data_IF_656542752213
#
_entry.id   IF_656542752213
#
_cell.length_a   1.000
_cell.length_b   1.000
_cell.length_c   1.000
_cell.angle_alpha   90.00
_cell.angle_beta   90.00
_cell.angle_gamma   90.00
#
_symmetry.space_group_name_H-M   'P 1'
#
loop_
_entity.id
_entity.type
_entity.pdbx_description
1 polymer ?
#
# COMPACT_ATOMS: atom_id res chain seq x y z
N UNK A 1 3.01 -0.44 -14.70
CA UNK A 1 1.72 0.10 -14.10
C UNK A 1 0.72 -0.91 -14.39
N UNK A 2 0.03 -1.22 -15.70
CA UNK A 2 -0.67 -2.39 -15.97
C UNK A 2 -0.27 -3.36 -15.50
N UNK A 3 0.53 -4.21 -15.49
CA UNK A 3 1.05 -5.65 -14.31
C UNK A 3 1.00 -5.58 -13.09
N UNK A 4 1.09 -4.28 -12.16
CA UNK A 4 1.14 -4.32 -11.03
C UNK A 4 -0.77 -5.03 -10.97
N UNK A 5 -1.70 -3.86 -11.53
CA UNK A 5 -3.34 -3.84 -11.66
C UNK A 5 -3.75 -5.11 -11.86
N UNK A 6 -2.81 -5.64 -12.97
CA UNK A 6 -3.89 -7.13 -13.54
C UNK A 6 -3.51 -8.08 -12.63
N UNK A 7 -2.00 -7.96 -12.34
CA UNK A 7 -1.50 -9.09 -11.14
C UNK A 7 -2.03 -9.01 -9.99
N UNK A 8 -2.49 -8.10 -8.98
CA UNK A 8 -3.39 -7.54 -8.21
C UNK A 8 -4.51 -7.93 -8.30
N UNK A 9 -5.26 -8.13 -9.40
CA UNK A 9 -6.50 -8.45 -9.49
C UNK A 9 -6.70 -9.98 -9.63
N UNK A 10 -5.75 -10.61 -10.24
CA UNK A 10 -5.80 -11.95 -10.54
C UNK A 10 -5.07 -12.73 -8.38
N UNK A 11 -4.46 -11.99 -8.48
CA UNK A 11 -4.19 -12.63 -6.79
C UNK A 11 -5.84 -12.41 -5.56
N UNK A 12 -6.44 -10.94 -6.32
CA UNK A 12 -7.57 -11.22 -5.09
C UNK A 12 -8.74 -11.94 -5.27
N UNK A 13 -8.34 -12.62 -6.65
CA UNK A 13 -9.89 -13.70 -7.07
C UNK A 13 -9.45 -15.01 -6.97
N UNK A 14 -8.13 -15.16 -6.92
CA UNK A 14 -7.42 -16.31 -6.80
C UNK A 14 -7.64 -16.83 -5.17
N UNK A 15 -7.27 -15.73 -4.08
CA UNK A 15 -6.89 -15.36 -2.77
C UNK A 15 -8.28 -15.28 -2.09
N UNK A 16 -9.03 -15.39 -3.29
CA UNK A 16 -10.87 -14.97 -2.46
C UNK A 16 -10.98 -13.95 -1.52
N UNK A 17 -10.11 -13.06 -1.57
CA UNK A 17 -9.79 -12.00 -0.61
C UNK A 17 -10.75 -11.49 0.46
N UNK A 18 -10.86 -11.61 1.45
CA UNK A 18 -12.24 -10.65 2.01
C UNK A 18 -11.65 -9.32 3.29
N UNK A 19 -11.26 -8.35 3.26
CA UNK A 19 -10.86 -7.39 4.18
C UNK A 19 -11.24 -8.12 5.71
N UNK A 20 -12.75 -8.71 5.85
CA UNK A 20 -13.12 -8.88 7.28
C UNK A 20 -12.65 -10.15 7.72
N UNK A 21 -11.95 -11.12 7.01
CA UNK A 21 -11.15 -12.39 7.09
C UNK A 21 -9.55 -12.19 6.38
N UNK A 22 -8.90 -11.49 7.22
CA UNK A 22 -7.89 -10.49 6.51
C UNK A 22 -6.73 -12.28 7.03
N UNK A 23 -6.88 -12.54 8.14
CA UNK A 23 -5.70 -13.84 8.10
C UNK A 23 -5.81 -14.87 6.98
N UNK A 24 -7.07 -15.27 6.91
CA UNK A 24 -6.91 -16.35 5.98
C UNK A 24 -6.75 -15.68 4.49
N UNK A 25 -7.19 -14.73 4.24
CA UNK A 25 -7.05 -14.09 2.22
C UNK A 25 -5.92 -13.79 2.66
N UNK A 26 -5.12 -13.40 3.66
CA UNK A 26 -3.12 -13.31 3.24
C UNK A 26 -2.48 -14.41 3.28
N UNK A 27 -3.18 -15.53 3.78
CA UNK A 27 -2.43 -16.87 4.19
C UNK A 27 -2.51 -17.87 2.37
N UNK A 28 -3.84 -16.93 1.84
CA UNK A 28 -4.50 -17.52 0.45
C UNK A 28 -3.41 -17.02 -0.65
N UNK A 29 -3.29 -15.44 -0.61
CA UNK A 29 -2.56 -14.77 -1.13
C UNK A 29 -0.72 -15.19 -1.11
N UNK A 30 -0.09 -15.64 0.09
CA UNK A 30 1.26 -16.01 -0.04
C UNK A 30 1.19 -17.39 -1.06
N UNK A 31 0.26 -18.51 -0.30
CA UNK A 31 -0.14 -19.38 -1.09
C UNK A 31 0.29 -19.14 -2.68
N UNK A 32 -0.71 -18.56 -2.94
CA UNK A 32 -0.75 -18.19 -4.93
C UNK A 32 0.35 -17.79 -5.13
N UNK A 33 1.09 -16.48 -4.73
CA UNK A 33 2.42 -15.73 -4.75
C UNK A 33 3.36 -17.53 -4.77
N UNK A 34 3.80 -18.25 -3.86
CA UNK A 34 5.07 -18.96 -3.74
C UNK A 34 4.78 -19.88 -4.99
N UNK A 35 3.27 -20.27 -5.23
CA UNK A 35 2.89 -21.34 -6.54
C UNK A 35 3.28 -20.58 -7.48
N UNK A 36 3.21 -19.67 -8.07
CA UNK A 36 3.22 -18.69 -9.30
C UNK A 36 4.46 -18.62 -9.42
N UNK A 37 5.44 -18.20 -8.42
CA UNK A 37 6.98 -18.01 -8.29
C UNK A 37 7.72 -19.92 -8.88
N UNK A 38 7.23 -20.61 -8.30
CA UNK A 38 7.76 -22.07 -8.36
C UNK A 38 7.38 -22.22 -9.57
N UNK A 39 6.19 -21.95 -10.23
CA UNK A 39 6.02 -22.11 -11.53
C UNK A 39 6.80 -21.38 -12.71
N UNK A 40 6.97 -19.97 -12.11
CA UNK A 40 8.03 -19.22 -13.27
C UNK A 40 9.61 -20.01 -13.13
N UNK A 41 10.35 -20.46 -11.93
CA UNK A 41 11.54 -20.92 -11.78
C UNK A 41 11.77 -21.92 -12.48
N UNK A 42 10.34 -23.33 -12.58
CA UNK A 42 10.16 -24.01 -13.65
C UNK A 42 10.34 -23.83 -14.71
N UNK A 43 9.92 -22.91 -15.20
CA UNK A 43 10.25 -22.31 -16.66
C UNK A 43 10.90 -21.64 -17.27
N UNK A 44 12.18 -22.14 -17.76
CA UNK A 44 13.63 -21.26 -17.64
C UNK A 44 13.60 -20.79 -18.90
N UNK A 45 12.94 -20.81 -20.11
CA UNK A 45 12.27 -20.45 -21.38
C UNK A 45 11.31 -19.08 -21.12
N UNK A 46 11.34 -19.01 -20.22
CA UNK A 46 10.26 -17.43 -20.21
C UNK A 46 11.01 -15.98 -19.96
N UNK A 47 10.95 -15.47 -21.23
CA UNK A 47 11.99 -14.01 -21.24
C UNK A 47 11.91 -12.73 -20.31
N UNK A 48 10.90 -13.10 -19.56
CA UNK A 48 10.61 -11.81 -18.70
C UNK A 48 10.32 -12.10 -17.18
N UNK A 49 11.14 -13.33 -16.55
CA UNK A 49 10.80 -14.13 -15.35
C UNK A 49 11.56 -12.64 -13.94
N UNK A 50 12.44 -11.96 -14.46
CA UNK A 50 12.61 -10.82 -13.76
C UNK A 50 11.98 -9.91 -13.43
N UNK A 51 10.95 -9.46 -14.92
CA UNK A 51 9.87 -8.30 -13.83
C UNK A 51 8.44 -8.76 -13.65
N UNK A 52 8.22 -9.98 -14.09
CA UNK A 52 6.89 -11.08 -13.04
C UNK A 52 7.46 -10.62 -11.61
N UNK A 53 8.91 -11.28 -11.36
CA UNK A 53 9.12 -11.02 -10.04
C UNK A 53 8.85 -9.68 -9.32
N UNK A 54 9.31 -8.65 -9.82
CA UNK A 54 8.87 -7.31 -9.55
C UNK A 54 8.02 -6.95 -9.34
N UNK A 55 7.07 -7.16 -10.66
CA UNK A 55 5.00 -6.96 -10.42
C UNK A 55 4.61 -7.83 -8.95
N UNK A 56 5.11 -9.15 -8.88
CA UNK A 56 4.73 -9.72 -8.01
C UNK A 56 5.03 -9.23 -6.71
N UNK A 57 6.38 -9.05 -6.49
CA UNK A 57 6.54 -8.20 -5.46
C UNK A 57 5.84 -6.53 -4.68
N UNK A 58 5.11 -6.37 -5.71
CA UNK A 58 4.42 -4.85 -5.26
C UNK A 58 2.97 -5.19 -5.24
N UNK A 59 2.29 -6.12 -6.34
CA UNK A 59 1.44 -6.71 -6.47
C UNK A 59 0.54 -7.20 -5.24
N UNK A 60 -0.93 -6.80 -4.72
CA UNK A 60 -1.13 -7.18 -3.56
C UNK A 60 -2.84 -7.67 -3.81
N UNK A 61 -3.50 -8.67 -3.07
CA UNK A 61 -4.70 -9.31 -3.06
C UNK A 61 -5.61 -8.38 -2.81
N UNK A 62 -5.19 -7.51 -1.59
CA UNK A 62 -6.31 -6.50 -1.49
C UNK A 62 -6.75 -5.03 -1.52
N UNK A 63 -6.25 -4.82 -3.30
CA UNK A 63 -6.53 -3.78 -3.98
C UNK A 63 -8.05 -4.29 -5.02
N UNK A 64 -9.02 -3.73 -4.46
CA UNK A 64 -10.60 -3.98 -5.06
C UNK A 64 -10.30 -3.19 -6.50
N UNK A 65 -10.13 -1.64 -6.63
CA UNK A 65 -10.09 -1.44 -8.18
C UNK A 65 -8.71 -1.04 -9.00
N UNK A 66 -9.35 -0.80 -10.01
CA UNK A 66 -7.88 -0.23 -10.94
C UNK A 66 -7.23 0.55 -10.39
N UNK A 67 -8.05 1.72 -9.40
CA UNK A 67 -7.54 3.16 -9.24
C UNK A 67 -6.81 2.78 -7.85
N UNK A 68 -7.12 1.94 -7.10
CA UNK A 68 -6.09 1.42 -6.02
C UNK A 68 -4.77 0.43 -6.23
N UNK A 69 -5.05 -0.28 -7.61
CA UNK A 69 -4.03 -0.56 -7.86
C UNK A 69 -2.79 0.40 -8.63
N UNK A 70 -3.00 1.40 -9.18
CA UNK A 70 -2.38 2.20 -9.87
C UNK A 70 -1.62 2.74 -8.50
N UNK A 71 -2.86 3.68 -7.66
CA UNK A 71 -1.63 4.01 -6.51
C UNK A 71 -0.96 3.45 -5.62
N UNK A 72 -1.18 1.79 -5.34
CA UNK A 72 -0.12 1.38 -5.06
C UNK A 72 1.08 1.29 -6.06
N UNK A 73 1.64 0.77 -7.52
CA UNK A 73 2.42 0.99 -8.19
C UNK A 73 3.23 2.42 -7.69
N UNK A 74 2.06 3.77 -7.81
CA UNK A 74 2.54 5.19 -8.07
C UNK A 74 3.55 5.16 -6.32
N UNK A 75 3.06 4.66 -5.46
CA UNK A 75 3.67 4.89 -3.86
C UNK A 75 4.85 4.06 -4.18
N UNK A 76 4.88 3.12 -5.32
CA UNK A 76 5.90 2.21 -4.59
C UNK A 76 6.95 2.68 -5.90
N UNK A 77 6.47 4.10 -6.84
CA UNK A 77 7.46 4.82 -7.11
C UNK A 77 7.95 6.30 -6.69
N UNK A 78 7.23 6.70 -5.69
CA UNK A 78 7.42 7.80 -5.61
C UNK A 78 8.02 7.90 -3.77
N UNK A 79 7.87 6.88 -2.88
CA UNK A 79 8.33 6.51 -1.70
C UNK A 79 9.75 5.45 -2.30
N UNK A 80 10.81 6.33 -2.04
CA UNK A 80 12.20 5.38 -1.79
C UNK A 80 11.92 4.39 -0.95
N UNK A 81 12.55 3.16 -1.27
CA UNK A 81 12.34 1.92 -0.46
C UNK A 81 11.26 1.42 0.03
N UNK A 82 9.99 1.68 -0.66
CA UNK A 82 8.79 1.05 -0.37
C UNK A 82 9.09 0.18 -0.05
N UNK A 83 8.13 -1.15 0.72
CA UNK A 83 7.71 -2.42 0.31
C UNK A 83 6.24 -2.54 0.56
N UNK A 84 5.65 -3.99 0.02
CA UNK A 84 4.91 -3.79 0.42
C UNK A 84 4.78 -4.93 2.05
N UNK A 85 3.24 -4.48 2.65
CA UNK A 85 3.38 -5.01 4.10
C UNK A 85 3.00 -6.09 3.91
N UNK A 86 3.44 -7.19 4.97
CA UNK A 86 2.86 -8.20 4.98
C UNK A 86 2.06 -8.14 6.51
N UNK A 87 0.42 -8.82 6.43
CA UNK A 87 0.07 -8.95 7.36
C UNK A 87 0.25 -10.44 7.95
N UNK A 88 1.35 -10.86 8.67
CA UNK A 88 1.48 -11.28 9.23
C UNK A 88 1.84 -11.18 11.24
N UNK A 89 0.70 -11.45 11.35
CA UNK A 89 -0.48 -11.60 12.64
C UNK A 89 -0.52 -10.27 13.79
N UNK A 90 -1.47 -9.62 13.48
CA UNK A 90 -1.42 -8.70 14.91
C UNK A 90 -1.72 -9.99 15.86
N UNK A 91 -0.81 -10.26 16.80
CA UNK A 91 -0.97 -10.80 18.53
C UNK A 91 0.50 -10.90 18.98
N UNK A 92 1.47 -10.46 18.61
CA UNK A 92 2.96 -10.26 19.51
C UNK A 92 3.12 -9.12 19.71
N UNK A 93 3.77 -8.90 20.85
CA UNK A 93 4.39 -7.74 21.23
C UNK A 93 5.58 -8.23 20.84
N UNK A 94 6.39 -7.13 19.98
CA UNK A 94 7.88 -7.94 19.87
C UNK A 94 8.92 -8.28 21.33
N UNK A 95 8.86 -9.76 21.06
CA UNK A 95 9.32 -10.20 22.36
C UNK A 95 11.10 -9.75 22.07
N UNK A 96 11.05 -8.96 23.53
CA UNK A 96 12.50 -8.58 23.81
C UNK A 96 13.77 -9.38 23.43
N UNK A 97 14.66 -9.28 22.44
CA UNK A 97 15.41 -10.10 22.11
C UNK A 97 16.22 -10.59 23.36
N UNK A 98 16.55 -12.02 23.14
CA UNK A 98 17.17 -12.86 24.04
C UNK A 98 18.40 -11.98 24.81
N UNK A 99 18.33 -11.91 26.50
CA UNK A 99 19.01 -10.88 27.20
C UNK A 99 20.49 -11.11 27.19
N UNK A 100 21.12 -12.07 26.31
CA UNK A 100 22.37 -12.47 25.64
C UNK A 100 23.05 -11.24 24.57
N UNK A 101 22.11 -10.83 24.02
CA UNK A 101 21.98 -9.71 23.28
C UNK A 101 22.86 -8.21 23.46
N UNK A 102 22.29 -8.19 24.84
CA UNK A 102 22.33 -6.48 24.96
C UNK A 102 23.62 -6.21 26.09
N UNK A 103 25.45 -6.21 25.68
CA UNK A 103 26.06 -5.31 26.60
C UNK A 103 25.63 -4.18 26.63
N UNK A 104 26.37 -3.16 27.40
CA UNK A 104 26.12 -1.17 27.97
C UNK A 104 26.88 -1.03 27.56
N UNK A 105 26.55 -0.31 26.35
CA UNK A 105 27.83 0.90 25.16
C UNK A 105 27.81 1.91 25.31
N UNK A 106 27.48 2.53 26.73
CA UNK A 106 27.61 3.99 26.97
C UNK A 106 28.56 5.26 25.76
N UNK A 107 28.08 5.81 25.23
CA UNK A 107 28.95 6.89 24.53
C UNK A 107 28.98 6.59 23.11
N UNK A 108 28.26 6.39 22.45
CA UNK A 108 28.10 7.13 20.74
C UNK A 108 26.82 7.25 20.07
N UNK A 109 26.26 8.51 20.95
CA UNK A 109 25.00 8.33 20.18
C UNK A 109 24.26 9.17 19.84
N UNK A 110 25.60 9.85 19.15
CA UNK A 110 25.61 11.05 18.31
C UNK A 110 25.44 11.02 16.88
N UNK A 111 26.49 10.12 16.51
CA UNK A 111 27.10 9.84 15.29
C UNK A 111 26.52 8.47 14.21
N UNK A 112 25.80 7.75 15.25
CA UNK A 112 25.36 6.53 14.50
C UNK A 112 23.67 7.04 13.70
N UNK A 113 23.43 8.02 14.44
CA UNK A 113 21.43 8.82 14.02
C UNK A 113 21.79 9.16 12.35
N UNK A 114 22.70 9.23 11.57
CA UNK A 114 22.48 9.85 9.85
C UNK A 114 22.91 8.45 9.24
N UNK A 115 23.39 7.52 9.67
CA UNK A 115 23.72 6.50 8.58
C UNK A 115 22.31 5.55 8.50
N UNK A 116 21.72 5.42 9.48
CA UNK A 116 20.53 4.48 9.26
C UNK A 116 18.81 4.51 8.64
N UNK A 117 18.78 6.72 8.77
CA UNK A 117 17.61 6.76 8.14
C UNK A 117 17.43 6.66 6.51
N UNK A 118 18.39 6.33 5.99
CA UNK A 118 18.36 6.36 4.42
C UNK A 118 17.47 4.80 3.67
N UNK A 119 17.66 4.09 5.00
CA UNK A 119 17.81 2.26 4.37
C UNK A 119 16.25 1.89 5.11
N UNK A 120 15.30 2.92 5.79
CA UNK A 120 14.14 2.39 6.52
C UNK A 120 13.30 2.10 5.53
N UNK A 121 12.50 0.84 5.45
CA UNK A 121 11.64 0.36 4.51
C UNK A 121 10.67 0.77 4.91
N UNK A 122 9.81 1.79 4.08
CA UNK A 122 8.26 2.34 4.40
C UNK A 122 7.50 1.15 3.85
N UNK A 123 6.62 0.45 4.94
CA UNK A 123 5.73 -0.69 4.76
C UNK A 123 4.20 -0.11 4.14
N UNK A 124 3.89 -0.15 3.25
CA UNK A 124 2.57 0.11 2.41
C UNK A 124 1.66 -1.19 2.65
N UNK A 125 0.54 -1.15 3.27
CA UNK A 125 -0.19 -2.02 3.68
C UNK A 125 -1.77 -1.61 2.39
N UNK A 126 -2.08 -3.01 1.89
CA UNK A 126 -3.77 -2.86 1.21
C UNK A 126 -4.61 -3.19 2.25
N UNK A 127 -5.89 -2.53 2.87
CA UNK A 127 -7.23 -2.60 3.22
C UNK A 127 -7.05 -3.16 4.46
N UNK A 128 -5.91 -2.03 4.99
CA UNK A 128 -5.14 -1.76 6.29
C UNK A 128 -6.53 -1.59 7.60
N UNK A 129 -6.49 -2.84 8.91
CA UNK A 129 -7.55 -2.51 9.52
C UNK A 129 -7.38 -1.83 10.82
N UNK A 130 -7.89 -0.58 10.82
CA UNK A 130 -7.70 0.58 11.92
C UNK A 130 -9.20 0.68 12.98
N UNK A 131 -8.67 0.62 14.08
CA UNK A 131 -9.75 0.45 15.05
C UNK A 131 -10.03 1.69 15.90
N UNK A 132 -10.52 2.89 15.71
CA UNK A 132 -10.69 4.07 16.35
C UNK A 132 -12.30 4.03 16.92
N UNK A 133 -12.17 5.04 17.83
CA UNK A 133 -13.76 4.94 18.56
C UNK A 133 -14.50 3.82 18.65
N UNK A 134 -13.88 2.75 19.13
CA UNK A 134 -14.88 1.79 18.89
C UNK A 134 -15.51 1.26 17.82
N UNK A 135 -14.98 1.66 16.62
CA UNK A 135 -15.29 1.25 15.35
C UNK A 135 -14.25 0.83 14.73
N UNK A 136 -14.02 -0.36 13.79
CA UNK A 136 -13.60 -0.88 12.76
C UNK A 136 -14.06 -0.18 11.28
N UNK A 137 -12.15 0.15 10.91
CA UNK A 137 -12.28 0.53 9.50
C UNK A 137 -11.57 -0.12 8.74
N UNK A 138 -11.09 -0.07 7.24
CA UNK A 138 -10.25 -0.43 6.40
C UNK A 138 -9.84 1.09 5.27
N UNK A 139 -8.49 0.88 5.48
CA UNK A 139 -7.98 2.29 4.46
C UNK A 139 -7.37 1.24 3.01
N UNK A 140 -7.72 1.71 2.22
CA UNK A 140 -7.16 1.24 0.79
C UNK A 140 -6.17 1.43 0.80
N UNK A 141 -5.01 1.92 1.13
CA UNK A 141 -3.80 1.99 1.20
C UNK A 141 -3.73 2.56 2.30
N UNK A 142 -2.23 2.01 3.45
CA UNK A 142 -1.90 2.71 4.60
C UNK A 142 0.11 2.90 4.96
N UNK A 143 -0.15 3.70 5.48
CA UNK A 143 1.37 3.67 6.04
C UNK A 143 1.47 3.52 7.50
N UNK A 144 1.00 3.05 8.36
CA UNK A 144 0.91 2.54 9.85
C UNK A 144 2.20 3.05 10.35
N UNK A 145 3.34 3.33 9.91
CA UNK A 145 4.19 3.69 11.16
C UNK A 145 4.11 4.98 11.43
N UNK A 146 3.42 5.93 10.36
CA UNK A 146 3.35 7.30 9.81
C UNK A 146 1.70 7.83 10.04
N UNK A 147 1.08 6.99 10.59
CA UNK A 147 -0.96 6.79 11.06
C UNK A 147 -1.27 7.45 9.30
N UNK A 148 -0.70 7.42 8.39
CA UNK A 148 -1.17 7.58 6.82
C UNK A 148 -2.44 6.83 6.56
N UNK A 149 -3.31 7.32 5.96
CA UNK A 149 -4.24 6.67 5.02
C UNK A 149 -4.41 7.23 3.63
N UNK A 150 -4.44 6.10 2.22
CA UNK A 150 -4.48 6.54 1.31
C UNK A 150 -5.59 6.37 0.96
N UNK A 151 -7.03 6.69 0.35
CA UNK A 151 -8.09 6.71 0.16
C UNK A 151 -8.66 6.83 -1.26
N UNK A 152 -8.95 5.96 -2.00
CA UNK A 152 -9.51 5.77 -3.58
C UNK A 152 -10.75 5.84 -3.35
N UNK A 153 -11.41 7.18 -3.74
CA UNK A 153 -12.68 7.48 -3.65
C UNK A 153 -13.24 7.63 -5.20
N UNK A 154 -13.98 6.39 -6.01
CA UNK A 154 -14.26 6.36 -7.20
C UNK A 154 -15.74 7.07 -8.06
N UNK A 155 -15.35 8.25 -7.30
CA UNK A 155 -16.31 9.30 -7.55
C UNK A 155 -17.59 8.99 -7.39
N UNK A 156 -18.79 9.67 -6.51
CA UNK A 156 -19.97 9.41 -5.96
C UNK A 156 -20.23 8.82 -5.23
N UNK A 157 -20.05 8.61 -3.95
CA UNK A 157 -20.79 8.07 -2.26
C UNK A 157 -21.59 8.84 -2.15
N UNK A 158 -21.59 9.96 -1.80
CA UNK A 158 -22.68 10.48 -0.86
C UNK A 158 -23.83 11.03 -1.41
N UNK A 159 -24.47 10.22 -1.68
CA UNK A 159 -25.83 10.77 -2.37
C UNK A 159 -27.09 10.81 -1.23
N UNK A 160 -26.89 10.70 -0.51
CA UNK A 160 -27.76 11.05 0.96
C UNK A 160 -27.13 11.34 2.15
N UNK A 161 -27.89 11.72 3.07
CA UNK A 161 -27.88 12.41 4.55
C UNK A 161 -27.14 11.18 5.55
N UNK A 162 -27.16 10.16 5.53
CA UNK A 162 -26.96 8.99 6.64
C UNK A 162 -25.63 8.85 5.65
N UNK A 163 -25.35 8.66 4.35
CA UNK A 163 -23.87 8.21 4.19
C UNK A 163 -23.08 9.83 4.55
N UNK A 164 -23.58 10.72 3.95
CA UNK A 164 -22.59 12.19 4.79
C UNK A 164 -22.32 11.93 5.97
N UNK A 165 -23.04 11.56 7.09
CA UNK A 165 -23.32 11.51 8.43
C UNK A 165 -21.91 10.58 8.71
N UNK A 166 -22.11 9.44 8.24
CA UNK A 166 -21.01 8.31 7.87
C UNK A 166 -19.71 8.41 7.87
N UNK A 167 -19.55 9.49 6.72
CA UNK A 167 -18.24 9.77 6.17
C UNK A 167 -17.86 10.73 6.98
N UNK A 168 -18.34 11.88 7.29
CA UNK A 168 -17.92 12.40 8.50
C UNK A 168 -17.79 11.87 9.72
N UNK A 169 -18.64 11.32 10.05
CA UNK A 169 -17.98 10.08 11.75
C UNK A 169 -16.72 9.41 11.11
N UNK A 170 -16.42 8.78 9.85
CA UNK A 170 -15.65 8.14 9.88
C UNK A 170 -14.00 9.00 9.97
N UNK A 171 -14.38 9.94 9.18
CA UNK A 171 -12.97 11.27 9.26
C UNK A 171 -12.96 11.61 10.73
N UNK A 172 -13.46 11.88 11.38
CA UNK A 172 -13.39 12.72 12.50
C UNK A 172 -12.57 11.54 13.24
N UNK A 173 -13.40 10.17 13.34
CA UNK A 173 -12.39 9.55 14.64
C UNK A 173 -11.13 9.00 13.97
N UNK A 174 -10.98 8.65 12.25
CA UNK A 174 -9.50 8.55 12.16
C UNK A 174 -8.72 9.89 12.52
N UNK A 175 -9.62 10.84 12.17
CA UNK A 175 -8.26 12.29 12.34
C UNK A 175 -8.34 12.44 14.47
N UNK A 176 -9.32 12.08 15.26
CA UNK A 176 -8.61 12.09 16.55
C UNK A 176 -8.40 10.34 16.72
N UNK A 177 -8.01 9.67 16.48
CA UNK A 177 -6.91 8.39 16.50
C UNK A 177 -5.33 8.99 15.90
N UNK A 178 -5.47 10.04 15.52
CA UNK A 178 -4.15 10.92 14.63
C UNK A 178 -3.72 10.17 13.68
N UNK A 179 -4.60 9.32 12.45
CA UNK A 179 -4.81 9.36 11.41
C UNK A 179 -4.95 10.29 10.41
N UNK A 180 -4.07 10.91 9.20
CA UNK A 180 -3.83 11.60 8.17
C UNK A 180 -4.78 10.79 6.85
N UNK A 181 -5.28 11.37 6.61
CA UNK A 181 -6.02 10.88 5.78
C UNK A 181 -6.21 11.72 4.10
N UNK A 182 -5.35 10.80 3.28
CA UNK A 182 -5.44 11.47 2.03
C UNK A 182 -6.06 10.84 0.91
N UNK A 183 -7.32 11.94 0.31
CA UNK A 183 -8.19 11.44 -0.64
C UNK A 183 -7.83 11.95 -1.91
N UNK A 184 -7.97 10.35 -3.13
CA UNK A 184 -7.70 10.74 -4.24
C UNK A 184 -8.93 10.22 -4.73
N UNK A 185 -9.33 11.55 -6.12
CA UNK A 185 -10.66 11.33 -7.11
C UNK A 185 -9.95 10.57 -7.92
N UNK A 186 -11.20 10.18 -8.48
CA UNK A 186 -10.74 9.12 -9.77
C UNK A 186 -10.73 9.70 -10.87
N UNK A 187 -10.89 11.39 -10.79
CA UNK A 187 -10.84 12.34 -12.07
C UNK A 187 -9.40 12.90 -11.87
N UNK A 188 -8.70 12.78 -10.88
CA UNK A 188 -7.51 13.02 -10.54
C UNK A 188 -6.35 11.99 -11.39
N UNK A 189 -6.82 10.70 -11.51
CA UNK A 189 -5.88 9.71 -12.80
C UNK A 189 -5.72 10.40 -13.99
N UNK A 190 -6.81 11.07 -14.66
CA UNK A 190 -6.58 11.81 -15.65
C UNK A 190 -5.53 13.13 -15.81
N UNK A 191 -5.41 13.72 -14.73
CA UNK A 191 -4.31 14.69 -14.87
C UNK A 191 -2.81 13.63 -14.12
N UNK A 192 -2.14 12.20 -14.58
CA UNK A 192 -1.11 11.69 -13.88
C UNK A 192 0.12 12.96 -13.14
N UNK A 193 0.53 13.78 -13.96
CA UNK A 193 1.97 15.00 -13.69
C UNK A 193 0.88 15.40 -12.13
N UNK A 194 -0.37 16.44 -12.49
CA UNK A 194 -0.60 16.87 -11.25
C UNK A 194 -1.17 16.03 -9.83
N UNK A 195 -1.59 14.91 -10.11
CA UNK A 195 -2.02 13.64 -8.65
C UNK A 195 -0.06 13.44 -8.35
N UNK A 196 0.66 13.11 -9.16
CA UNK A 196 2.28 13.13 -8.76
C UNK A 196 2.76 14.12 -8.10
N UNK A 197 2.67 15.33 -8.30
CA UNK A 197 3.17 16.43 -7.73
C UNK A 197 1.99 16.73 -6.42
N UNK A 198 1.04 16.18 -6.06
CA UNK A 198 0.25 16.70 -5.32
C UNK A 198 0.20 15.59 -4.22
N UNK A 199 1.08 14.22 -4.52
CA UNK A 199 1.23 13.37 -3.68
C UNK A 199 2.27 13.50 -3.46
N UNK A 200 3.40 13.74 -3.56
CA UNK A 200 4.94 14.26 -3.12
C UNK A 200 5.06 15.78 -2.22
N UNK A 201 4.03 16.36 -2.53
CA UNK A 201 3.88 17.71 -1.88
C UNK A 201 3.28 16.83 -0.47
N UNK A 202 2.16 16.23 -0.40
CA UNK A 202 1.32 15.55 0.76
C UNK A 202 2.05 14.72 1.28
N UNK A 203 2.51 13.81 0.76
CA UNK A 203 3.73 12.59 1.69
C UNK A 203 4.62 13.31 2.29
N UNK A 204 5.75 14.29 1.62
CA UNK A 204 6.80 14.48 2.52
C UNK A 204 6.23 15.57 3.09
N UNK A 205 4.97 16.72 3.48
CA UNK A 205 4.52 17.37 4.26
C UNK A 205 3.92 16.50 5.89
N UNK A 206 3.57 15.29 5.39
CA UNK A 206 3.87 14.27 6.68
C UNK A 206 4.86 13.28 7.08
N UNK A 207 5.70 13.85 6.44
CA UNK A 207 6.90 13.07 6.74
C UNK A 207 7.76 11.71 6.22
N UNK A 208 7.22 11.95 5.29
CA UNK A 208 7.51 10.50 3.95
C UNK A 208 8.30 11.14 3.75
N UNK A 209 10.03 10.50 3.09
CA UNK A 209 10.60 10.55 2.01
C UNK A 209 10.48 10.46 0.78
N UNK A 210 10.22 11.29 -0.14
CA UNK A 210 9.54 11.18 -1.37
C UNK A 210 10.29 11.91 -2.44
N UNK A 211 10.36 11.64 -3.75
CA UNK A 211 11.13 11.67 -4.76
C UNK A 211 10.11 11.51 -6.42
N UNK A 212 10.20 12.11 -7.13
CA UNK A 212 10.02 11.94 -8.34
C UNK A 212 9.71 10.45 -8.98
N UNK A 213 9.08 10.36 -9.85
CA UNK A 213 8.97 8.73 -9.96
C UNK A 213 9.94 8.65 -10.90
N UNK A 214 10.91 7.36 -10.60
CA UNK A 214 12.01 7.33 -11.75
C UNK A 214 11.93 5.58 -11.99
N UNK A 215 13.15 5.29 -12.68
CA UNK A 215 13.34 3.39 -12.81
C UNK A 215 12.48 2.52 -13.82
N UNK A 216 12.96 1.38 -13.67
CA UNK A 216 12.45 0.28 -14.92
C UNK A 216 10.87 0.29 -15.02
N UNK A 217 9.97 0.38 -13.61
CA UNK A 217 8.48 0.15 -13.29
C UNK A 217 7.86 1.67 -13.61
N UNK A 218 8.48 2.78 -13.86
CA UNK A 218 7.89 3.73 -14.18
C UNK A 218 7.54 3.74 -15.52
N UNK A 219 6.17 4.23 -16.36
CA UNK A 219 5.87 3.75 -17.49
C UNK A 219 4.34 5.03 -17.31
N UNK A 220 4.32 6.12 -18.39
CA UNK A 220 3.16 6.96 -18.88
C UNK A 220 1.86 6.23 -18.40
N UNK A 221 1.48 6.90 -18.18
CA UNK A 221 -0.54 5.82 -17.97
C UNK A 221 -0.95 5.40 -19.47
N UNK A 222 -1.43 4.12 -19.36
CA UNK A 222 -2.09 3.89 -20.22
C UNK A 222 -3.17 4.68 -20.07
N UNK A 223 -3.90 5.23 -21.23
CA UNK A 223 -5.28 5.64 -21.00
C UNK A 223 -6.54 5.21 -21.22
N UNK A 224 -6.18 3.62 -21.43
CA UNK A 224 -7.14 2.46 -21.46
C UNK A 224 -7.62 2.19 -19.86
N UNK A 225 -6.64 2.63 -18.50
CA UNK A 225 -6.66 2.37 -17.88
C UNK A 225 -7.41 3.88 -16.75
N UNK A 226 -7.68 4.58 -17.66
CA UNK A 226 -8.70 5.90 -16.99
C UNK A 226 -9.81 5.82 -17.54
N UNK A 227 -10.03 4.91 -18.69
CA UNK A 227 -11.28 4.69 -19.11
C UNK A 227 -11.86 3.28 -18.47
N UNK A 228 -11.35 2.48 -17.49
CA UNK A 228 -12.12 1.55 -16.84
C UNK A 228 -12.88 2.01 -15.33
N UNK A 229 -12.97 2.71 -15.49
CA UNK A 229 -13.65 3.21 -14.70
C UNK A 229 -15.12 3.59 -14.79
N UNK A 230 -14.73 3.95 -15.76
CA UNK A 230 -16.33 3.89 -16.22
C UNK A 230 -17.40 2.73 -16.93
N UNK A 231 -16.76 1.70 -16.36
CA UNK A 231 -17.45 0.23 -17.02
C UNK A 231 -17.43 -0.81 -15.32
N UNK A 232 -17.96 -0.42 -14.14
CA UNK A 232 -18.16 -1.08 -13.26
C UNK A 232 -18.57 0.12 -11.97
#
# INVERSE_FOLDING_TARGET
MAAVVGASSCLRKLARFDKHNQSDSRKQEQRWRVDILKKLDGSPRFKNSRKVRKVLEIADAGIETPGEGYLLWLMHCIIPNAVRGCHIEKGLTPSPAPEWLTTPATASARNLSRKTATEQRIKIFTQYEIIASGRQYFGDLAIPSHKIIIEFDGGEKIQNSRARIEFLERQRNLLNAGWSVVRIDSRQLAHPQELIDYLISRLSALGIPVRHPQGSLWSTIPRELLDLDRRY
#
